data_IF_724372006067
#
_entry.id   IF_724372006067
#
_cell.length_a   1.000
_cell.length_b   1.000
_cell.length_c   1.000
_cell.angle_alpha   90.00
_cell.angle_beta   90.00
_cell.angle_gamma   90.00
#
_symmetry.space_group_name_H-M   'P 1'
#
loop_
_entity.id
_entity.type
_entity.pdbx_description
1 polymer ?
#
# COMPACT_ATOMS: atom_id res chain seq x y z
N UNK A 1 7.36 -12.92 0.94
CA UNK A 1 7.21 -11.87 0.64
C UNK A 1 6.14 -11.60 1.45
N UNK A 2 6.26 -10.45 2.20
CA UNK A 2 4.92 -9.65 3.36
C UNK A 2 3.98 -8.49 2.31
N UNK A 3 2.79 -8.99 2.57
CA UNK A 3 1.94 -7.85 2.21
C UNK A 3 0.97 -7.24 3.61
N UNK A 4 1.04 -5.74 3.72
CA UNK A 4 0.79 -5.55 4.99
C UNK A 4 -0.31 -4.33 4.61
N UNK A 5 -1.17 -3.92 5.62
CA UNK A 5 -2.15 -2.66 6.15
C UNK A 5 -1.75 -2.22 7.64
N UNK A 6 -2.17 -1.31 7.92
CA UNK A 6 -1.98 -0.91 9.59
C UNK A 6 -3.69 -1.01 9.35
N UNK A 7 -3.95 -1.46 10.99
CA UNK A 7 -5.69 -1.48 11.58
C UNK A 7 -6.14 -0.32 12.21
N UNK A 8 -5.02 0.18 12.67
CA UNK A 8 -5.53 1.05 14.10
C UNK A 8 -5.45 2.66 12.75
N UNK A 9 -6.37 3.72 13.49
CA UNK A 9 -6.41 4.81 13.33
C UNK A 9 -6.20 5.74 14.65
N UNK A 10 -6.55 6.99 14.86
CA UNK A 10 -6.46 7.89 15.73
C UNK A 10 -7.08 7.25 16.61
N UNK A 11 -8.13 7.16 17.02
CA UNK A 11 -8.61 5.89 17.97
C UNK A 11 -9.94 7.00 18.75
N UNK A 12 -10.40 7.11 19.97
CA UNK A 12 -11.55 7.56 20.72
C UNK A 12 -11.38 9.13 20.46
N UNK A 13 -12.71 10.18 20.18
CA UNK A 13 -12.62 11.20 19.95
C UNK A 13 -12.82 11.49 21.34
N UNK A 14 -12.00 12.13 21.86
CA UNK A 14 -12.15 12.89 22.88
C UNK A 14 -12.51 14.70 23.44
N UNK A 15 -13.16 14.70 22.16
CA UNK A 15 -13.75 16.35 22.32
C UNK A 15 -14.92 16.33 22.47
N UNK A 16 -15.89 15.35 22.73
CA UNK A 16 -17.18 15.46 23.17
C UNK A 16 -18.35 15.61 22.09
N UNK A 17 -17.76 15.91 20.87
CA UNK A 17 -18.62 16.32 19.54
C UNK A 17 -18.68 15.06 18.87
N UNK A 18 -19.42 14.77 17.47
CA UNK A 18 -19.69 14.35 16.58
C UNK A 18 -19.59 12.67 17.14
N UNK A 19 -19.05 11.79 16.30
CA UNK A 19 -18.85 10.40 16.19
C UNK A 19 -17.92 10.25 17.35
N UNK A 20 -18.03 8.99 18.51
CA UNK A 20 -17.19 8.57 19.28
C UNK A 20 -16.08 8.34 19.00
N UNK A 21 -15.64 8.07 17.71
CA UNK A 21 -14.40 7.56 17.33
C UNK A 21 -14.08 7.75 16.07
N UNK A 22 -12.68 7.88 15.96
CA UNK A 22 -12.56 7.90 14.37
C UNK A 22 -12.45 6.96 13.52
N UNK A 23 -13.29 6.93 12.48
CA UNK A 23 -13.36 5.34 12.10
C UNK A 23 -12.30 4.95 10.98
N UNK A 24 -11.79 5.59 10.63
CA UNK A 24 -10.77 5.22 9.33
C UNK A 24 -11.07 4.45 8.29
N UNK A 25 -12.29 4.70 7.57
CA UNK A 25 -12.93 4.01 6.78
C UNK A 25 -11.94 3.80 5.42
N UNK A 26 -11.50 4.88 4.97
CA UNK A 26 -10.28 4.89 4.16
C UNK A 26 -9.19 4.91 4.07
N UNK A 27 -8.75 5.68 5.86
CA UNK A 27 -7.29 5.26 6.21
C UNK A 27 -7.44 4.62 7.57
N UNK A 28 -7.04 2.99 7.56
CA UNK A 28 -6.74 2.56 6.70
C UNK A 28 -7.61 1.48 6.48
N UNK A 29 -8.98 1.45 6.68
CA UNK A 29 -10.13 0.42 6.49
C UNK A 29 -10.31 -0.17 5.24
N UNK A 30 -9.51 0.19 4.02
CA UNK A 30 -9.78 0.47 2.76
C UNK A 30 -8.86 -0.90 2.69
N UNK A 31 -7.46 -0.51 3.24
CA UNK A 31 -6.31 -0.99 2.77
C UNK A 31 -6.46 -2.43 3.60
N UNK A 32 -7.01 -2.54 4.41
CA UNK A 32 -7.35 -3.78 5.62
C UNK A 32 -8.27 -4.52 4.51
N UNK A 33 -9.16 -4.13 3.95
CA UNK A 33 -10.25 -4.97 2.89
C UNK A 33 -9.41 -5.42 1.95
N UNK A 34 -8.65 -4.33 1.44
CA UNK A 34 -7.49 -5.15 -0.15
C UNK A 34 -6.45 -6.18 0.38
N UNK A 35 -6.50 -6.25 1.71
CA UNK A 35 -5.50 -7.19 1.79
C UNK A 35 -6.02 -8.33 2.26
N UNK A 36 -7.42 -8.67 2.95
CA UNK A 36 -8.13 -9.52 2.82
C UNK A 36 -8.60 -10.05 1.60
N UNK A 37 -9.22 -9.27 0.60
CA UNK A 37 -9.75 -9.54 -0.62
C UNK A 37 -8.71 -10.94 -1.60
N UNK A 38 -7.51 -9.55 -1.58
CA UNK A 38 -6.15 -10.44 -2.14
C UNK A 38 -5.88 -11.31 -1.53
N UNK A 39 -5.98 -12.03 -0.01
CA UNK A 39 -5.60 -13.09 0.62
C UNK A 39 -6.31 -14.09 0.36
N UNK A 40 -7.89 -13.91 0.40
CA UNK A 40 -8.94 -14.36 -0.37
C UNK A 40 -8.64 -15.30 -1.66
N UNK A 41 -9.06 -14.17 -2.67
CA UNK A 41 -8.43 -14.78 -3.91
C UNK A 41 -7.19 -15.60 -4.31
N UNK A 42 -5.99 -15.27 -3.84
CA UNK A 42 -4.84 -15.88 -3.81
C UNK A 42 -4.89 -17.47 -3.39
N UNK A 43 -5.80 -17.10 -1.85
CA UNK A 43 -6.31 -18.50 -1.10
C UNK A 43 -7.32 -19.72 -2.40
N UNK A 44 -7.71 -19.01 -2.82
CA UNK A 44 -8.98 -19.29 -4.21
C UNK A 44 -7.68 -20.28 -5.22
N UNK A 45 -6.93 -19.13 -5.77
CA UNK A 45 -6.41 -20.16 -6.62
C UNK A 45 -6.01 -21.02 -7.07
N UNK A 46 -6.02 -21.70 -8.23
CA UNK A 46 -5.58 -23.43 -8.31
C UNK A 46 -3.71 -23.46 -8.39
N UNK A 47 -3.71 -22.45 -9.08
CA UNK A 47 -1.63 -22.34 -9.04
C UNK A 47 -1.28 -21.59 -7.99
N UNK A 48 -0.88 -22.10 -7.10
CA UNK A 48 -0.15 -21.04 -5.67
C UNK A 48 1.32 -20.32 -6.65
N UNK A 49 1.31 -19.05 -5.70
CA UNK A 49 3.11 -18.76 -6.34
C UNK A 49 4.07 -19.80 -5.84
N UNK A 50 5.34 -19.16 -6.19
CA UNK A 50 6.54 -20.03 -6.42
C UNK A 50 6.69 -19.96 -4.72
N UNK A 51 7.12 -18.64 -4.35
CA UNK A 51 6.98 -17.79 -2.90
C UNK A 51 6.19 -18.06 -1.65
N UNK A 52 6.13 -17.83 -0.87
CA UNK A 52 4.95 -17.95 0.28
C UNK A 52 4.40 -16.67 0.61
N UNK A 53 3.54 -15.84 0.43
CA UNK A 53 2.95 -14.93 1.02
C UNK A 53 2.38 -14.40 2.61
N UNK A 54 3.25 -13.52 3.06
CA UNK A 54 2.52 -13.68 4.05
C UNK A 54 2.02 -12.30 4.38
N UNK A 55 0.47 -12.52 4.34
CA UNK A 55 -0.30 -11.26 5.10
C UNK A 55 -0.56 -11.10 6.38
N UNK A 56 -0.12 -9.63 6.24
CA UNK A 56 0.53 -8.80 8.36
C UNK A 56 -0.73 -7.77 8.22
N UNK A 57 -1.68 -8.00 8.92
CA UNK A 57 -2.11 -6.54 9.49
C UNK A 57 -1.58 -5.82 10.82
N UNK A 58 -0.71 -4.68 10.55
CA UNK A 58 -0.11 -4.09 11.38
C UNK A 58 -1.00 -3.23 12.25
N UNK A 59 -0.39 -2.41 13.94
CA UNK A 59 -1.16 -1.42 14.04
C UNK A 59 -0.30 -0.77 14.61
N UNK A 60 -0.96 0.48 14.98
CA UNK A 60 0.31 1.58 15.33
C UNK A 60 0.76 2.79 14.61
N UNK A 61 0.73 2.28 13.30
CA UNK A 61 0.89 3.16 12.42
C UNK A 61 0.85 4.78 12.63
N UNK A 62 -0.05 5.55 13.15
CA UNK A 62 -0.60 6.43 13.30
C UNK A 62 0.32 7.17 14.74
N UNK A 63 0.93 6.18 15.64
CA UNK A 63 1.37 6.20 16.45
C UNK A 63 3.26 6.24 16.19
N UNK A 64 3.44 6.34 14.44
CA UNK A 64 5.19 6.44 14.46
C UNK A 64 5.57 5.35 13.48
N UNK A 65 4.64 4.10 13.06
CA UNK A 65 5.14 2.62 12.57
C UNK A 65 5.11 1.76 13.21
N UNK A 66 4.89 1.87 14.89
CA UNK A 66 4.78 0.74 15.96
C UNK A 66 5.06 -0.37 15.13
N UNK A 67 4.10 -0.86 14.69
CA UNK A 67 3.37 -1.98 14.66
C UNK A 67 4.30 -2.81 13.51
N UNK A 68 4.97 -2.30 12.24
CA UNK A 68 5.45 -2.23 11.18
C UNK A 68 7.23 -2.26 11.27
N UNK A 69 7.46 -1.29 12.26
CA UNK A 69 8.64 -1.45 12.74
C UNK A 69 9.15 -2.99 13.99
N UNK A 70 7.94 -3.09 14.65
CA UNK A 70 8.21 -4.50 15.33
C UNK A 70 8.24 -5.79 14.61
N UNK A 71 7.49 -5.38 13.66
CA UNK A 71 7.77 -6.82 12.62
C UNK A 71 8.63 -7.22 11.52
N UNK A 72 9.11 -6.06 11.19
CA UNK A 72 10.60 -5.95 10.32
C UNK A 72 11.58 -6.30 11.02
N UNK A 73 11.27 -5.85 12.42
CA UNK A 73 12.81 -6.16 13.35
C UNK A 73 12.58 -7.74 13.51
N UNK A 74 11.46 -8.24 14.13
CA UNK A 74 11.28 -9.32 14.72
C UNK A 74 9.77 -10.30 14.05
N UNK A 75 10.07 -10.28 12.56
CA UNK A 75 8.99 -11.43 12.09
C UNK A 75 8.64 -12.54 13.04
N UNK A 76 7.46 -12.92 12.34
CA UNK A 76 7.03 -14.55 12.55
C UNK A 76 7.76 -15.47 11.53
N UNK A 77 8.37 -15.33 11.15
CA UNK A 77 9.35 -16.18 10.03
C UNK A 77 10.95 -16.22 10.09
N UNK A 78 11.53 -16.95 9.24
CA UNK A 78 13.44 -16.18 9.65
C UNK A 78 12.96 -15.22 9.13
N UNK A 79 13.98 -13.84 9.31
CA UNK A 79 14.09 -12.88 8.75
C UNK A 79 14.69 -12.72 7.50
N UNK A 80 15.57 -13.72 6.87
CA UNK A 80 16.33 -13.64 5.54
C UNK A 80 15.14 -14.55 4.57
N UNK A 81 13.66 -14.70 4.91
CA UNK A 81 13.00 -15.26 3.91
C UNK A 81 11.50 -14.10 3.68
N UNK A 82 12.09 -13.06 4.80
CA UNK A 82 11.37 -11.50 4.05
C UNK A 82 12.24 -10.43 3.08
N UNK A 83 11.72 -11.19 1.45
CA UNK A 83 12.50 -10.73 0.37
C UNK A 83 11.81 -9.67 0.39
N UNK A 84 10.59 -9.39 0.15
CA UNK A 84 9.81 -8.15 -0.31
C UNK A 84 8.66 -7.31 0.58
N UNK A 85 8.16 -6.28 0.94
CA UNK A 85 6.79 -5.50 1.24
C UNK A 85 6.07 -4.97 -0.12
N UNK A 86 5.18 -5.18 -0.02
CA UNK A 86 4.00 -4.79 -0.40
C UNK A 86 2.66 -3.91 0.13
N UNK A 87 3.04 -2.57 0.56
CA UNK A 87 2.04 -2.11 1.65
C UNK A 87 0.88 -1.52 1.03
N UNK A 88 -0.53 -1.61 1.80
CA UNK A 88 -1.64 -1.04 1.33
C UNK A 88 -2.03 0.00 2.26
N UNK A 89 -1.74 1.19 2.11
CA UNK A 89 -2.66 2.41 2.68
C UNK A 89 -3.40 3.60 1.83
N UNK A 90 -4.45 3.81 2.17
CA UNK A 90 -5.04 4.97 1.20
C UNK A 90 -5.03 4.98 0.20
N UNK A 91 -5.55 3.60 -1.07
CA UNK A 91 -5.75 3.34 -1.81
C UNK A 91 -6.83 4.43 -2.44
N UNK A 92 -7.90 5.34 -2.20
CA UNK A 92 -8.63 5.94 -2.52
C UNK A 92 -9.19 5.81 -4.04
N UNK A 93 -10.08 4.54 -3.61
CA UNK A 93 -11.14 4.43 -4.55
C UNK A 93 -11.80 5.63 -4.88
N UNK A 94 -11.94 7.04 -5.43
CA UNK A 94 -12.56 7.75 -5.80
C UNK A 94 -13.19 7.99 -6.84
N UNK A 95 -12.53 7.36 -7.93
CA UNK A 95 -12.38 7.79 -9.33
C UNK A 95 -12.27 6.32 -10.38
N UNK A 96 -12.68 6.29 -11.43
CA UNK A 96 -12.21 5.28 -12.42
C UNK A 96 -10.94 4.69 -12.40
N UNK A 97 -10.63 3.52 -12.14
CA UNK A 97 -9.32 2.76 -11.94
C UNK A 97 -8.61 2.30 -13.49
N UNK A 98 -7.81 3.30 -14.27
CA UNK A 98 -7.45 3.83 -14.86
C UNK A 98 -5.83 4.15 -15.30
N UNK A 99 -5.81 4.48 -13.73
CA UNK A 99 -3.97 4.73 -13.69
C UNK A 99 -3.70 4.14 -12.20
N UNK A 100 -2.28 4.18 -12.19
CA UNK A 100 -1.67 3.56 -10.63
C UNK A 100 -0.72 4.44 -10.51
N UNK A 101 -1.00 4.78 -9.41
CA UNK A 101 0.94 5.68 -8.36
C UNK A 101 1.13 4.28 -7.76
N UNK A 102 2.23 3.98 -8.20
CA UNK A 102 3.44 3.10 -7.22
C UNK A 102 4.57 4.01 -6.62
N UNK A 103 4.47 4.00 -5.19
CA UNK A 103 5.76 4.39 -4.26
C UNK A 103 6.50 3.57 -4.74
N UNK A 104 8.35 4.00 -4.77
CA UNK A 104 9.49 2.84 -4.66
C UNK A 104 9.24 2.44 -6.16
N UNK A 105 9.02 2.62 -7.03
CA UNK A 105 8.77 2.09 -8.51
C UNK A 105 10.56 1.87 -8.72
N UNK A 106 10.61 2.85 -9.11
CA UNK A 106 12.02 3.10 -10.04
C UNK A 106 13.33 2.19 -8.46
N UNK A 107 12.91 2.29 -7.22
CA UNK A 107 13.90 1.68 -6.27
C UNK A 107 14.37 0.23 -6.41
N UNK A 108 13.71 -0.27 -6.77
CA UNK A 108 14.17 -1.88 -6.75
C UNK A 108 13.68 -2.76 -8.19
N UNK A 109 13.77 -3.85 -8.51
CA UNK A 109 13.56 -4.91 -9.53
C UNK A 109 12.40 -4.72 -9.22
N UNK A 110 11.81 -4.62 -8.74
CA UNK A 110 10.07 -4.92 -8.32
C UNK A 110 9.47 -4.05 -9.13
N UNK A 111 10.11 -2.79 -9.18
CA UNK A 111 9.36 -1.75 -10.51
C UNK A 111 9.20 -2.23 -11.84
N UNK A 112 10.13 -3.26 -12.01
CA UNK A 112 10.40 -3.59 -13.35
C UNK A 112 8.83 -4.73 -13.96
N UNK A 113 8.58 -5.20 -12.53
CA UNK A 113 7.54 -6.17 -12.80
C UNK A 113 6.08 -5.55 -12.32
N UNK A 114 6.44 -4.19 -11.62
CA UNK A 114 5.13 -3.46 -11.38
C UNK A 114 4.85 -3.09 -12.89
N UNK A 115 5.73 -2.55 -13.46
CA UNK A 115 5.32 -1.61 -14.97
C UNK A 115 4.91 -2.83 -15.77
N UNK A 116 5.64 -3.72 -16.14
CA UNK A 116 4.96 -5.03 -16.66
C UNK A 116 3.45 -5.48 -16.53
N UNK A 117 3.39 -5.84 -15.31
CA UNK A 117 1.73 -6.14 -14.34
C UNK A 117 0.93 -4.59 -15.07
N UNK A 118 1.05 -3.72 -14.42
CA UNK A 118 0.39 -2.30 -15.12
C UNK A 118 0.42 -2.01 -16.72
N UNK A 119 1.16 -2.54 -17.48
CA UNK A 119 0.83 -2.82 -18.80
C UNK A 119 -0.06 -3.53 -19.25
N UNK A 120 -0.24 -4.74 -18.81
CA UNK A 120 -1.16 -5.78 -19.10
C UNK A 120 -2.47 -5.46 -18.62
N UNK A 121 -2.75 -4.97 -17.22
CA UNK A 121 -3.72 -4.29 -17.25
C UNK A 121 -4.27 -3.08 -17.75
N UNK A 122 -3.80 -2.79 -18.54
CA UNK A 122 -3.97 -1.53 -19.48
C UNK A 122 -4.04 -0.24 -18.52
N UNK A 123 -3.15 -0.09 -17.72
CA UNK A 123 -3.12 0.74 -16.52
C UNK A 123 -1.97 2.03 -16.36
N UNK A 124 -2.42 3.40 -17.04
CA UNK A 124 -1.47 4.52 -16.72
C UNK A 124 -0.74 4.42 -15.49
N UNK A 125 1.03 3.98 -15.50
CA UNK A 125 2.01 4.16 -14.84
C UNK A 125 1.97 5.50 -14.16
N UNK A 126 1.51 6.51 -13.25
CA UNK A 126 1.75 8.13 -12.91
C UNK A 126 2.69 8.34 -12.21
N UNK A 127 3.77 9.25 -12.49
CA UNK A 127 4.56 9.94 -11.12
C UNK A 127 4.02 10.40 -10.21
N UNK A 128 4.59 10.38 -9.01
CA UNK A 128 3.99 10.99 -7.88
C UNK A 128 4.12 12.78 -8.21
N UNK A 129 2.58 12.80 -8.32
CA UNK A 129 1.94 14.28 -8.48
C UNK A 129 3.05 15.51 -7.21
N UNK A 130 3.09 14.82 -6.16
CA UNK A 130 3.24 15.90 -5.06
C UNK A 130 4.92 15.36 -4.05
N UNK A 131 5.69 15.24 -5.18
CA UNK A 131 7.32 14.73 -4.70
C UNK A 131 7.56 15.07 -3.24
N UNK A 132 7.43 16.43 -2.83
CA UNK A 132 7.63 16.83 -1.57
C UNK A 132 6.96 16.12 -0.38
N UNK A 133 6.15 15.33 -0.58
CA UNK A 133 5.54 14.80 0.46
C UNK A 133 5.95 13.42 1.18
N UNK A 134 7.02 13.21 0.54
CA UNK A 134 7.90 11.91 0.38
C UNK A 134 6.92 10.89 1.26
N UNK A 135 6.06 10.42 0.55
CA UNK A 135 5.08 9.40 0.82
C UNK A 135 5.51 8.39 0.93
N UNK A 136 6.52 8.12 0.36
CA UNK A 136 7.14 6.76 0.17
C UNK A 136 7.66 6.10 1.44
N UNK A 137 8.10 7.34 2.08
CA UNK A 137 8.78 6.75 3.47
C UNK A 137 7.73 7.48 4.84
N UNK A 138 6.76 7.28 4.42
CA UNK A 138 5.47 7.79 5.52
C UNK A 138 4.33 7.07 6.13
N UNK A 139 4.40 4.95 5.34
CA UNK A 139 3.70 4.71 5.95
C UNK A 139 4.48 3.53 6.26
N UNK A 140 3.80 1.90 6.78
CA UNK A 140 4.65 1.10 7.17
C UNK A 140 5.70 0.28 6.17
N UNK A 141 5.39 0.91 4.91
CA UNK A 141 6.75 0.08 4.22
C UNK A 141 7.99 0.58 4.28
N UNK A 142 7.94 1.82 4.72
CA UNK A 142 9.47 2.69 5.41
C UNK A 142 9.79 1.39 6.44
N UNK A 143 9.46 0.85 7.41
CA UNK A 143 9.88 -0.13 8.25
C UNK A 143 10.73 -1.09 7.75
N UNK A 144 10.07 -1.98 6.82
CA UNK A 144 10.68 -2.72 6.05
C UNK A 144 11.84 -2.59 4.88
N UNK A 145 11.76 -1.02 4.53
CA UNK A 145 13.08 -0.08 4.00
C UNK A 145 14.02 -0.50 4.96
N UNK A 146 13.86 0.29 6.42
CA UNK A 146 14.75 0.35 7.10
C UNK A 146 15.47 -0.70 7.53
N UNK A 147 14.73 -2.32 7.24
CA UNK A 147 15.71 -3.06 7.60
C UNK A 147 15.85 -4.17 6.44
N UNK A 148 16.49 -3.37 5.29
CA UNK A 148 16.88 -3.64 3.79
C UNK A 148 15.95 -4.13 2.92
N UNK A 149 15.27 -4.35 2.78
CA UNK A 149 13.89 -5.42 2.18
C UNK A 149 13.33 -4.19 1.55
N UNK A 150 13.36 -4.43 -0.14
CA UNK A 150 12.55 -3.58 -0.86
C UNK A 150 11.23 -3.58 -0.88
N UNK A 151 10.47 -2.62 -0.72
CA UNK A 151 9.20 -2.41 -0.94
C UNK A 151 8.53 -1.56 -2.04
N UNK A 152 7.19 -1.62 -1.99
CA UNK A 152 6.29 -0.88 -2.83
C UNK A 152 4.94 -0.28 -2.16
N UNK A 153 4.76 0.83 -2.45
CA UNK A 153 3.11 1.19 -1.81
C UNK A 153 1.99 1.89 -2.83
N UNK A 154 0.99 1.29 -3.15
CA UNK A 154 -0.08 2.03 -3.86
C UNK A 154 -0.90 2.66 -3.84
N UNK A 155 -0.93 3.13 -5.24
CA UNK A 155 -2.79 4.36 -4.78
C UNK A 155 -2.78 4.29 -6.44
N UNK A 156 -4.77 4.69 -6.40
CA UNK A 156 -4.93 5.33 -7.46
C UNK A 156 -4.12 6.70 -8.06
N UNK A 157 -4.33 6.32 -9.51
CA UNK A 157 -2.95 7.29 -9.76
C UNK A 157 -4.19 8.49 -10.27
N UNK A 158 -3.09 9.65 -10.07
CA UNK A 158 -3.79 11.28 -10.48
C UNK A 158 -2.50 11.92 -10.80
N UNK A 159 -2.85 12.65 -11.98
CA UNK A 159 -1.34 14.11 -12.53
C UNK A 159 -2.02 15.24 -11.63
N UNK A 160 -1.13 15.76 -11.21
CA UNK A 160 -1.31 16.88 -10.86
C UNK A 160 -2.05 18.39 -11.86
N UNK A 161 -2.91 18.69 -11.12
CA UNK A 161 -3.43 20.27 -12.03
C UNK A 161 -4.70 19.50 -12.88
N UNK A 162 -5.08 17.96 -12.19
CA UNK A 162 -6.84 17.94 -12.72
C UNK A 162 -7.97 17.34 -11.75
N UNK A 163 -8.84 17.34 -12.32
CA UNK A 163 -10.54 16.85 -11.10
C UNK A 163 -9.97 16.02 -10.36
N UNK A 164 -9.30 14.89 -10.34
CA UNK A 164 -8.44 13.86 -9.87
C UNK A 164 -7.78 14.55 -8.65
N UNK A 165 -7.06 15.45 -8.77
CA UNK A 165 -6.07 16.29 -8.10
C UNK A 165 -6.90 16.84 -6.91
N UNK A 166 -7.94 17.54 -7.58
CA UNK A 166 -8.72 18.39 -6.94
C UNK A 166 -9.97 17.70 -6.13
N UNK A 167 -10.13 16.33 -5.89
CA UNK A 167 -10.75 15.50 -5.79
C UNK A 167 -9.89 14.67 -4.06
N UNK A 168 -8.72 14.58 -4.65
CA UNK A 168 -7.78 13.74 -3.96
C UNK A 168 -7.70 15.09 -2.90
N UNK A 169 -7.46 16.35 -2.98
CA UNK A 169 -6.83 17.55 -2.43
C UNK A 169 -8.45 17.94 -1.49
N UNK A 170 -9.67 17.24 -2.20
CA UNK A 170 -10.61 18.08 -1.09
C UNK A 170 -11.07 17.16 -0.28
N UNK A 171 -10.73 15.54 -0.64
CA UNK A 171 -10.73 14.42 0.35
C UNK A 171 -10.03 14.57 2.04
N UNK A 172 -8.26 14.57 1.47
CA UNK A 172 -7.69 15.09 2.18
C UNK A 172 -7.81 16.22 3.22
N UNK A 173 -8.13 17.61 2.94
CA UNK A 173 -9.02 18.94 3.27
C UNK A 173 -9.84 18.68 4.33
N UNK A 174 -10.84 17.33 3.86
CA UNK A 174 -12.29 17.08 4.79
C UNK A 174 -12.42 16.00 5.84
N UNK A 175 -10.93 15.11 5.76
CA UNK A 175 -11.46 13.48 6.15
C UNK A 175 -10.20 12.72 6.25
N UNK A 176 -9.13 12.98 5.55
CA UNK A 176 -8.22 12.71 6.39
C UNK A 176 -7.57 13.54 7.85
N UNK A 177 -7.89 12.18 8.61
CA UNK A 177 -7.24 12.27 10.04
C UNK A 177 -8.62 13.35 10.92
N UNK A 178 -9.97 13.25 10.21
CA UNK A 178 -11.33 13.78 10.75
C UNK A 178 -12.70 12.28 10.97
N UNK A 179 -13.35 12.76 11.84
CA UNK A 179 -14.14 12.32 11.95
C UNK A 179 -14.98 11.65 10.65
N UNK A 180 -15.20 12.74 9.35
CA UNK A 180 -15.86 12.66 8.37
C UNK A 180 -15.12 11.47 7.44
N UNK A 181 -13.62 11.03 7.99
CA UNK A 181 -13.40 9.60 7.49
C UNK A 181 -14.52 8.00 7.76
N UNK A 182 -15.24 8.09 7.28
CA UNK A 182 -16.39 6.73 7.74
C UNK A 182 -16.90 6.45 6.76
N UNK A 183 -17.62 5.34 6.69
CA UNK A 183 -18.61 4.74 5.33
C UNK A 183 -19.61 5.54 4.67
N UNK A 184 -19.82 6.48 5.30
CA UNK A 184 -20.80 7.44 4.69
C UNK A 184 -20.01 8.20 3.39
N UNK A 185 -19.11 8.02 3.26
CA UNK A 185 -18.15 8.72 1.83
C UNK A 185 -18.31 8.12 0.56
N UNK A 186 -18.34 8.91 -0.18
CA UNK A 186 -18.22 8.10 -1.59
C UNK A 186 -17.18 6.93 -1.68
N UNK A 187 -17.36 5.84 -2.68
CA UNK A 187 -15.90 5.00 -2.83
C UNK A 187 -16.79 3.66 -4.44
N UNK A 188 -15.71 4.04 -5.04
CA UNK A 188 -16.04 3.55 -6.31
C UNK A 188 -15.76 1.98 -5.85
N UNK A 189 -16.55 1.31 -5.55
CA UNK A 189 -16.23 0.09 -5.31
C UNK A 189 -16.13 -0.93 -6.53
N UNK A 190 -16.77 -0.85 -7.54
CA UNK A 190 -16.35 -1.47 -8.45
C UNK A 190 -14.52 -1.07 -8.89
N UNK A 191 -14.41 -0.30 -8.92
CA UNK A 191 -12.86 -0.19 -9.29
C UNK A 191 -12.28 -0.17 -7.85
N UNK A 192 -12.65 -0.32 -6.67
CA UNK A 192 -11.84 -0.85 -6.29
C UNK A 192 -11.18 -2.06 -6.07
N UNK A 193 -12.26 -3.24 -6.55
CA UNK A 193 -12.26 -4.53 -7.36
C UNK A 193 -11.24 -4.59 -8.48
N UNK A 194 -11.06 -3.68 -9.12
CA UNK A 194 -9.99 -3.92 -10.17
C UNK A 194 -8.40 -3.41 -9.69
N UNK A 195 -8.65 -2.62 -8.41
CA UNK A 195 -7.52 -2.51 -7.99
C UNK A 195 -6.63 -3.81 -7.30
N UNK A 196 -7.92 -3.99 -6.40
CA UNK A 196 -7.35 -5.27 -5.83
C UNK A 196 -6.91 -6.69 -6.65
N UNK A 197 -8.07 -7.32 -8.14
CA UNK A 197 -7.26 -7.77 -8.77
C UNK A 197 -5.89 -7.51 -9.67
N UNK A 198 -5.90 -6.46 -9.75
CA UNK A 198 -4.35 -5.44 -10.40
C UNK A 198 -3.19 -6.01 -9.23
N UNK A 199 -3.39 -5.77 -7.78
CA UNK A 199 -2.40 -6.25 -6.79
C UNK A 199 -2.23 -7.54 -6.13
N UNK A 200 -3.20 -8.23 -6.37
CA UNK A 200 -2.96 -9.74 -6.40
C UNK A 200 -2.31 -10.17 -7.35
N UNK A 201 -2.36 -9.94 -8.72
CA UNK A 201 -1.73 -10.62 -9.89
C UNK A 201 -0.15 -10.02 -9.92
N UNK A 202 -0.13 -8.83 -9.51
CA UNK A 202 1.44 -8.11 -9.26
C UNK A 202 2.13 -8.78 -7.87
N UNK A 203 1.04 -9.48 -7.02
CA UNK A 203 1.97 -10.16 -5.80
C UNK A 203 2.39 -11.61 -6.32
N UNK A 204 1.23 -11.88 -7.22
CA UNK A 204 1.76 -13.34 -7.98
C UNK A 204 2.77 -13.06 -8.49
N UNK A 205 2.98 -12.34 -9.41
CA UNK A 205 4.17 -11.88 -10.74
C UNK A 205 5.51 -11.75 -9.86
N UNK A 206 5.09 -11.13 -8.76
CA UNK A 206 6.64 -10.83 -7.88
C UNK A 206 7.33 -12.00 -6.88
N UNK A 207 6.03 -13.00 -6.60
CA UNK A 207 5.90 -13.93 -5.72
C UNK A 207 7.16 -14.90 -6.66
N UNK A 208 6.77 -14.93 -8.24
CA UNK A 208 6.80 -16.03 -9.09
C UNK A 208 8.31 -15.66 -9.97
N UNK A 209 9.07 -14.48 -9.65
CA UNK A 209 10.41 -14.17 -10.14
C UNK A 209 11.35 -15.09 -9.40
N UNK A 210 12.23 -15.42 -10.81
CA UNK A 210 12.98 -16.44 -10.20
C UNK A 210 14.40 -15.54 -9.39
N UNK A 211 14.61 -14.30 -9.48
CA UNK A 211 15.62 -13.75 -8.54
C UNK A 211 14.72 -13.52 -7.70
N UNK A 212 15.40 -12.84 -6.10
CA UNK A 212 14.70 -12.34 -5.05
C UNK A 212 14.87 -10.80 -5.36
N UNK A 213 13.76 -10.26 -4.82
CA UNK A 213 13.77 -8.85 -5.00
C UNK A 213 15.46 -7.97 -4.71
N UNK A 214 15.64 -7.14 -5.32
CA UNK A 214 17.08 -6.53 -4.99
C UNK A 214 16.95 -4.61 -4.85
N UNK A 215 17.37 -4.16 -4.27
CA UNK A 215 17.72 -2.43 -4.27
C UNK A 215 18.75 -2.42 -5.64
N UNK A 216 18.08 -1.52 -6.56
CA UNK A 216 18.57 -0.93 -7.90
C UNK A 216 19.74 0.14 -7.08
N UNK A 217 21.25 -0.18 -8.11
CA UNK A 217 22.23 0.49 -7.77
C UNK A 217 22.22 2.33 -7.62
N UNK A 218 21.51 2.89 -8.41
CA UNK A 218 20.87 4.36 -7.94
C UNK A 218 20.06 4.30 -7.02
N UNK A 219 19.77 3.36 -6.19
CA UNK A 219 18.85 3.66 -4.89
C UNK A 219 19.54 4.00 -3.77
N UNK A 220 19.07 5.12 -3.09
CA UNK A 220 19.28 5.93 -2.15
C UNK A 220 19.20 4.52 -0.74
N UNK A 221 18.44 3.98 -1.09
CA UNK A 221 17.94 3.15 -0.04
C UNK A 221 18.63 1.78 0.02
N UNK A 222 19.44 1.50 -0.98
CA UNK A 222 20.24 0.21 -1.02
C UNK A 222 21.05 0.47 0.65
N UNK A 223 21.38 1.83 1.00
CA UNK A 223 22.26 1.79 1.77
C UNK A 223 21.89 1.00 3.13
N UNK A 224 20.29 0.68 3.16
CA UNK A 224 20.06 -0.06 3.88
C UNK A 224 19.85 -2.23 4.03
N UNK A 225 20.40 -2.11 2.97
CA UNK A 225 20.74 -3.48 2.66
C UNK A 225 21.90 -3.93 2.98
N UNK A 226 21.96 -5.15 3.82
CA UNK A 226 23.18 -5.66 4.99
C UNK A 226 23.85 -6.66 3.66
#
# INVERSE_FOLDING_TARGET
MVVTAHLDHLGVNTTGQGAPYYAGAMDNGAGVASVLEIAREMAAAKVKPKRSVLFVLVTAEEKGLLGSKYFAGKPSVPPASVVANLNMDMALPLWKFDSVLIYGIDESTMGDTAKAAAKLANLEVVADPYPDRNSFIRSDQYSFIRAGIPALSFKFGFKADTDRAAIEKAWRAERYHALADDLSQPVEKAEAVKFDAFLAQLITDVANEPATPQWKDTSFFKRFAN
#
